data_IF_572674024386
#
_entry.id   IF_572674024386
#
_cell.length_a   1.000
_cell.length_b   1.000
_cell.length_c   1.000
_cell.angle_alpha   90.00
_cell.angle_beta   90.00
_cell.angle_gamma   90.00
#
_symmetry.space_group_name_H-M   'P 1'
#
loop_
_entity.id
_entity.type
_entity.pdbx_description
1 polymer ?
#
# COMPACT_ATOMS: atom_id res chain seq x y z
N UNK A 1 -20.99 -21.00 -18.17
CA UNK A 1 -19.88 -20.99 -17.01
C UNK A 1 -19.37 -19.48 -16.65
N UNK A 2 -20.22 -18.24 -16.53
CA UNK A 2 -20.19 -17.16 -15.82
C UNK A 2 -20.64 -16.87 -14.63
N UNK A 3 -22.06 -17.20 -14.29
CA UNK A 3 -22.87 -17.15 -12.99
C UNK A 3 -21.67 -17.27 -11.65
N UNK A 4 -20.97 -18.46 -11.82
CA UNK A 4 -20.00 -18.92 -10.46
C UNK A 4 -19.08 -18.33 -9.99
N UNK A 5 -18.81 -17.04 -11.06
CA UNK A 5 -17.44 -15.97 -10.58
C UNK A 5 -18.46 -14.72 -10.01
N UNK A 6 -19.62 -14.10 -10.29
CA UNK A 6 -20.10 -13.26 -9.91
C UNK A 6 -20.99 -13.10 -8.05
N UNK A 7 -20.73 -14.38 -8.01
CA UNK A 7 -21.65 -14.93 -6.39
C UNK A 7 -20.31 -14.72 -5.07
N UNK A 8 -18.98 -15.17 -6.35
CA UNK A 8 -17.72 -15.00 -4.63
C UNK A 8 -17.57 -13.71 -4.94
N UNK A 9 -17.55 -12.88 -5.82
CA UNK A 9 -17.40 -11.35 -5.96
C UNK A 9 -18.17 -10.82 -4.62
N UNK A 10 -19.38 -11.05 -5.14
CA UNK A 10 -20.60 -10.41 -3.79
C UNK A 10 -20.24 -11.32 -2.36
N UNK A 11 -20.40 -11.95 -2.27
CA UNK A 11 -20.00 -12.96 -1.02
C UNK A 11 -18.52 -12.16 -0.05
N UNK A 12 -17.89 -12.17 -1.00
CA UNK A 12 -16.52 -11.19 -0.36
C UNK A 12 -16.51 -10.06 -0.23
N UNK A 13 -17.24 -9.21 -0.75
CA UNK A 13 -17.53 -8.10 0.15
C UNK A 13 -18.47 -7.79 1.07
N UNK A 14 -19.59 -8.32 0.97
CA UNK A 14 -20.37 -8.63 2.13
C UNK A 14 -19.79 -8.87 3.68
N UNK A 15 -18.69 -9.74 3.33
CA UNK A 15 -18.06 -10.63 4.27
C UNK A 15 -17.05 -9.40 4.80
N UNK A 16 -16.77 -8.49 4.01
CA UNK A 16 -15.28 -7.64 4.11
C UNK A 16 -16.33 -6.54 5.11
N UNK A 17 -17.49 -5.91 4.41
CA UNK A 17 -18.09 -4.72 4.90
C UNK A 17 -18.88 -4.76 6.14
N UNK A 18 -19.35 -6.38 6.19
CA UNK A 18 -20.13 -7.21 8.05
C UNK A 18 -18.81 -7.22 8.45
N UNK A 19 -17.55 -7.48 8.32
CA UNK A 19 -16.20 -7.37 9.44
C UNK A 19 -15.84 -6.21 9.63
N UNK A 20 -15.61 -5.10 9.05
CA UNK A 20 -15.30 -4.03 8.73
C UNK A 20 -16.44 -3.29 10.28
N UNK A 21 -17.60 -3.38 9.76
CA UNK A 21 -18.35 -2.90 10.86
C UNK A 21 -18.45 -3.41 11.79
N UNK A 22 -17.79 -4.64 12.41
CA UNK A 22 -17.59 -5.23 13.60
C UNK A 22 -16.74 -4.93 14.54
N UNK A 23 -15.52 -4.60 13.63
CA UNK A 23 -14.26 -4.25 14.14
C UNK A 23 -14.40 -2.74 14.52
N UNK A 24 -14.83 -1.80 13.58
CA UNK A 24 -15.32 -0.69 14.05
C UNK A 24 -16.22 -0.13 14.96
N UNK A 25 -17.02 -0.74 15.24
CA UNK A 25 -18.07 -0.97 16.09
C UNK A 25 -16.98 -1.56 17.54
N UNK A 26 -16.34 -2.39 17.55
CA UNK A 26 -15.47 -2.58 18.68
C UNK A 26 -14.40 -1.56 18.81
N UNK A 27 -13.77 -1.32 17.98
CA UNK A 27 -12.82 0.09 18.30
C UNK A 27 -13.40 0.98 18.99
N UNK A 28 -14.47 2.00 18.70
CA UNK A 28 -14.98 2.67 19.97
C UNK A 28 -15.26 2.05 21.33
N UNK A 29 -15.73 0.90 21.53
CA UNK A 29 -15.97 0.24 22.77
C UNK A 29 -13.86 0.07 23.25
N UNK A 30 -13.23 -0.13 22.58
CA UNK A 30 -12.03 0.04 23.15
C UNK A 30 -11.32 1.26 23.56
N UNK A 31 -11.85 2.35 22.53
CA UNK A 31 -11.75 3.61 22.96
C UNK A 31 -11.88 4.21 24.18
N UNK A 32 -13.20 3.75 24.41
CA UNK A 32 -13.62 4.24 25.46
C UNK A 32 -13.04 3.92 26.85
N UNK A 33 -13.67 2.33 26.33
CA UNK A 33 -12.56 1.27 27.74
C UNK A 33 -11.26 1.41 27.57
N UNK A 34 -10.41 1.46 27.01
CA UNK A 34 -8.71 2.32 27.47
C UNK A 34 -8.94 3.55 28.59
N UNK A 35 -9.86 4.76 27.71
CA UNK A 35 -9.95 5.82 28.63
C UNK A 35 -10.31 5.49 30.16
N UNK A 36 -11.56 4.78 29.98
CA UNK A 36 -11.99 4.59 31.40
C UNK A 36 -11.30 3.86 32.30
N UNK A 37 -10.05 2.58 31.78
CA UNK A 37 -9.50 1.64 32.03
C UNK A 37 -8.34 2.41 32.37
N UNK A 38 -7.91 3.40 31.71
CA UNK A 38 -6.77 4.12 32.00
C UNK A 38 -5.48 3.27 30.98
N UNK A 39 -5.67 2.43 30.65
CA UNK A 39 -5.10 1.88 29.94
C UNK A 39 -4.45 2.08 29.03
N UNK A 40 -3.06 2.25 28.64
CA UNK A 40 -2.24 2.55 26.92
C UNK A 40 -2.28 1.67 25.98
N UNK A 41 -2.38 -0.17 26.97
CA UNK A 41 -2.38 -0.78 25.40
C UNK A 41 -3.63 -1.11 24.44
N UNK A 42 -4.94 -0.52 25.34
CA UNK A 42 -6.14 -0.87 24.65
C UNK A 42 -6.35 0.66 23.86
N UNK A 43 -6.08 2.31 24.71
CA UNK A 43 -5.67 2.88 23.56
C UNK A 43 -4.69 2.55 22.40
N UNK A 44 -3.61 2.02 22.71
CA UNK A 44 -2.84 2.18 21.85
C UNK A 44 -3.25 1.24 20.33
N UNK A 45 -4.36 -0.02 20.82
CA UNK A 45 -5.18 -0.99 20.01
C UNK A 45 -6.54 0.23 19.11
N UNK A 46 -6.99 0.65 19.89
CA UNK A 46 -8.03 1.93 19.70
C UNK A 46 -7.41 2.61 18.38
N UNK A 47 -6.26 3.16 19.12
CA UNK A 47 -5.76 4.15 18.07
C UNK A 47 -5.03 4.18 16.48
N UNK A 48 -4.56 2.48 16.70
CA UNK A 48 -4.22 1.97 15.24
C UNK A 48 -5.32 1.43 14.47
N UNK A 49 -6.31 1.31 15.16
CA UNK A 49 -7.75 0.68 14.26
C UNK A 49 -8.96 1.93 13.96
N UNK A 50 -7.95 2.96 14.85
CA UNK A 50 -8.98 4.28 13.96
C UNK A 50 -8.16 4.95 12.86
N UNK A 51 -7.25 4.62 13.03
CA UNK A 51 -6.28 4.92 11.63
C UNK A 51 -6.23 4.04 10.44
N UNK A 52 -6.17 2.66 10.29
CA UNK A 52 -7.06 1.96 9.49
C UNK A 52 -8.68 2.07 9.05
N UNK A 53 -9.54 2.58 9.96
CA UNK A 53 -10.61 3.43 9.45
C UNK A 53 -10.97 4.38 8.76
N UNK A 54 -9.60 5.54 9.26
CA UNK A 54 -9.62 6.77 8.12
C UNK A 54 -8.99 6.32 7.03
N UNK A 55 -7.55 5.63 6.93
CA UNK A 55 -7.33 5.12 5.36
C UNK A 55 -8.11 3.91 4.95
N UNK A 56 -9.14 3.47 5.25
CA UNK A 56 -10.38 3.34 4.29
C UNK A 56 -11.38 4.13 4.01
N UNK A 57 -11.45 5.24 5.22
CA UNK A 57 -12.81 6.38 4.82
C UNK A 57 -12.00 7.13 3.44
N UNK A 58 -10.27 7.54 3.40
CA UNK A 58 -9.72 8.41 2.42
C UNK A 58 -9.81 7.35 1.22
N UNK A 59 -9.25 6.41 1.20
CA UNK A 59 -9.03 5.56 0.07
C UNK A 59 -10.70 5.12 -0.72
N UNK A 60 -11.90 5.51 -0.03
CA UNK A 60 -13.33 5.49 -0.61
C UNK A 60 -13.18 6.98 -1.11
N UNK A 61 -13.02 7.78 -0.73
CA UNK A 61 -12.76 9.55 -1.34
C UNK A 61 -12.09 8.94 -2.21
N UNK A 62 -10.71 8.76 -2.41
CA UNK A 62 -9.84 8.60 -3.49
C UNK A 62 -10.50 8.15 -4.51
N UNK A 63 -11.21 6.49 -4.27
CA UNK A 63 -11.64 6.03 -5.05
C UNK A 63 -12.92 6.63 -5.71
N UNK A 64 -13.81 7.68 -5.22
CA UNK A 64 -14.85 8.10 -5.75
C UNK A 64 -13.96 9.43 -6.84
N UNK A 65 -13.10 9.85 -6.13
CA UNK A 65 -11.89 10.94 -6.24
C UNK A 65 -11.01 10.34 -7.66
N UNK A 66 -11.04 9.67 -7.45
CA UNK A 66 -9.69 9.27 -8.83
C UNK A 66 -10.60 8.09 -10.33
N UNK A 67 -12.12 7.67 -9.78
CA UNK A 67 -12.67 7.84 -11.12
C UNK A 67 -13.09 9.23 -11.72
N UNK A 68 -12.47 10.38 -11.81
CA UNK A 68 -12.89 11.57 -12.00
C UNK A 68 -11.90 11.77 -13.01
N UNK A 69 -12.79 11.22 -14.68
CA UNK A 69 -11.76 11.95 -15.83
C UNK A 69 -10.37 12.87 -15.75
N UNK A 70 -9.56 12.35 -16.64
CA UNK A 70 -8.58 13.05 -17.03
C UNK A 70 -8.72 14.60 -17.41
N UNK A 71 -7.98 15.09 -17.25
CA UNK A 71 -8.89 16.76 -17.44
C UNK A 71 -7.37 17.94 -18.02
N UNK A 72 -7.43 19.11 -18.44
CA UNK A 72 -6.07 19.58 -19.02
C UNK A 72 -5.35 20.16 -17.73
N UNK A 73 -5.85 19.99 -16.98
CA UNK A 73 -4.67 20.25 -15.68
C UNK A 73 -4.19 18.97 -15.08
N UNK A 74 -4.71 17.41 -14.76
CA UNK A 74 -4.77 16.81 -14.55
C UNK A 74 -4.76 15.43 -15.72
N UNK A 75 -3.69 15.15 -16.58
CA UNK A 75 -3.75 14.34 -17.86
C UNK A 75 -3.41 12.73 -17.22
N UNK A 76 -3.41 12.63 -16.54
CA UNK A 76 -3.55 11.22 -16.26
C UNK A 76 -4.94 10.88 -14.81
N UNK A 77 -5.66 12.12 -14.55
CA UNK A 77 -6.60 12.27 -13.78
C UNK A 77 -6.42 12.15 -12.52
N UNK A 78 -6.96 11.95 -11.03
CA UNK A 78 -6.83 12.30 -9.78
C UNK A 78 -6.09 10.78 -9.29
N UNK A 79 -5.73 9.92 -10.05
CA UNK A 79 -5.39 8.72 -9.65
C UNK A 79 -4.67 8.44 -8.80
N UNK A 80 -3.37 10.00 -8.54
CA UNK A 80 -2.14 9.60 -7.32
C UNK A 80 -2.65 10.08 -6.18
N UNK A 81 -4.29 10.89 -6.11
CA UNK A 81 -4.77 11.09 -4.69
C UNK A 81 -4.50 9.60 -3.62
N UNK A 82 -4.97 8.83 -4.18
CA UNK A 82 -4.52 7.67 -3.38
C UNK A 82 -3.41 7.27 -2.76
N UNK A 83 -2.22 7.41 -3.62
CA UNK A 83 -1.07 7.59 -2.91
C UNK A 83 -0.54 8.83 -2.25
N UNK A 84 -1.01 10.17 -2.15
CA UNK A 84 -0.80 10.81 -1.01
C UNK A 84 -1.84 10.83 -0.16
N UNK A 85 -2.54 10.10 0.09
CA UNK A 85 -3.89 9.75 0.82
C UNK A 85 -3.27 8.92 1.79
N UNK A 86 -2.54 7.55 1.46
CA UNK A 86 -1.19 6.57 1.49
C UNK A 86 -0.15 7.20 2.54
N UNK A 87 0.68 7.88 2.00
CA UNK A 87 1.12 8.37 2.51
C UNK A 87 1.20 9.50 3.62
N UNK A 88 -0.71 10.12 4.12
CA UNK A 88 -0.42 10.78 5.30
C UNK A 88 -1.09 9.87 6.38
N UNK A 89 -1.45 8.35 5.64
CA UNK A 89 -2.09 7.29 6.74
C UNK A 89 -0.32 7.07 7.47
N UNK A 90 0.79 6.73 6.91
CA UNK A 90 1.81 6.19 7.34
C UNK A 90 2.62 7.00 8.03
N UNK A 91 2.44 8.22 7.74
CA UNK A 91 2.49 9.36 8.92
C UNK A 91 2.06 9.78 10.11
N UNK A 92 0.30 9.29 9.85
CA UNK A 92 -0.65 9.38 10.82
C UNK A 92 -0.49 8.28 12.06
N UNK A 93 -0.27 7.11 11.17
CA UNK A 93 0.38 5.62 12.26
C UNK A 93 1.43 5.69 12.66
N UNK A 94 2.64 6.43 12.09
CA UNK A 94 4.09 6.98 12.78
C UNK A 94 3.72 7.69 13.99
N UNK A 95 2.73 8.81 14.14
CA UNK A 95 2.54 9.66 15.19
C UNK A 95 2.32 9.24 16.24
N UNK A 96 1.21 8.82 16.01
CA UNK A 96 0.41 7.83 16.91
C UNK A 96 1.11 7.06 17.50
N UNK A 97 1.98 6.13 17.42
CA UNK A 97 3.14 5.14 17.61
C UNK A 97 4.24 5.85 18.26
N UNK A 98 4.84 7.35 17.60
CA UNK A 98 5.52 7.83 18.73
C UNK A 98 5.08 8.79 19.72
N UNK A 99 3.66 8.89 19.77
CA UNK A 99 2.84 9.46 21.33
C UNK A 99 2.87 8.14 21.69
N UNK A 100 2.24 7.20 21.85
CA UNK A 100 2.51 6.01 22.79
C UNK A 100 3.79 5.62 23.46
N UNK A 101 4.96 5.64 22.42
CA UNK A 101 6.06 5.49 23.16
C UNK A 101 6.32 6.72 23.88
N UNK A 102 5.89 7.70 23.66
CA UNK A 102 6.15 8.87 24.75
C UNK A 102 5.08 8.59 26.41
N UNK A 103 4.01 8.53 25.83
CA UNK A 103 3.29 7.97 27.01
C UNK A 103 3.92 6.71 27.79
N UNK A 104 4.49 5.67 27.36
CA UNK A 104 4.81 4.33 27.90
C UNK A 104 6.16 5.07 28.70
N UNK A 105 7.09 5.57 28.15
CA UNK A 105 7.97 5.95 28.88
C UNK A 105 7.98 6.70 30.20
N UNK A 106 6.85 7.84 30.38
CA UNK A 106 6.42 8.25 31.59
C UNK A 106 5.32 7.31 32.18
N UNK A 107 5.01 6.62 31.84
CA UNK A 107 4.63 5.57 32.63
C UNK A 107 4.88 4.55 33.16
N UNK A 108 6.08 4.28 32.84
CA UNK A 108 7.22 3.16 33.14
C UNK A 108 7.75 4.22 34.65
N UNK A 109 8.20 5.48 34.53
CA UNK A 109 8.46 6.75 35.40
C UNK A 109 7.30 6.62 36.95
N UNK A 110 5.93 6.82 36.24
CA UNK A 110 5.22 6.80 37.63
C UNK A 110 4.11 5.82 36.87
N UNK A 111 3.97 4.46 36.89
CA UNK A 111 2.83 3.65 36.88
C UNK A 111 1.41 3.91 37.38
N UNK A 112 0.74 4.44 36.31
CA UNK A 112 -0.96 4.50 37.01
C UNK A 112 -1.03 3.53 37.62
N UNK A 113 -2.51 3.88 38.27
CA UNK A 113 -3.26 2.44 38.56
C UNK A 113 -4.03 2.41 37.80
N UNK A 114 -4.01 1.16 36.50
CA UNK A 114 -5.01 0.74 35.80
C UNK A 114 -6.24 0.16 35.78
N UNK A 115 -6.90 0.23 35.57
CA UNK A 115 -8.59 -0.53 36.42
C UNK A 115 -8.21 -1.87 35.44
N UNK A 116 -7.61 -2.81 36.00
CA UNK A 116 -7.17 -4.06 35.79
C UNK A 116 -8.55 -5.17 35.10
N UNK A 117 -9.54 -5.16 35.99
CA UNK A 117 -10.43 -6.43 35.53
C UNK A 117 -11.44 -5.64 34.55
N UNK A 118 -11.33 -4.23 34.27
CA UNK A 118 -12.18 -3.41 33.16
C UNK A 118 -11.46 -3.87 31.43
N UNK A 119 -9.87 -3.66 31.90
CA UNK A 119 -8.76 -4.02 31.09
C UNK A 119 -9.09 -5.33 30.42
N UNK A 120 -9.07 -6.55 31.45
CA UNK A 120 -9.23 -7.62 30.89
C UNK A 120 -10.31 -7.75 30.29
N UNK A 121 -11.77 -7.50 31.09
CA UNK A 121 -13.00 -7.87 30.49
C UNK A 121 -12.90 -7.35 29.16
N UNK A 122 -12.37 -6.27 28.77
CA UNK A 122 -12.47 -5.06 27.03
C UNK A 122 -11.67 -6.13 26.46
N UNK A 123 -10.62 -6.58 26.76
CA UNK A 123 -9.58 -7.04 25.83
C UNK A 123 -10.31 -8.74 25.63
N UNK A 124 -10.67 -9.39 26.28
CA UNK A 124 -11.28 -10.81 26.40
C UNK A 124 -12.33 -10.60 25.32
N UNK A 125 -13.13 -9.49 25.10
CA UNK A 125 -14.02 -9.58 24.54
C UNK A 125 -13.68 -8.82 22.79
N UNK A 126 -12.68 -8.05 23.10
CA UNK A 126 -11.82 -8.38 21.77
C UNK A 126 -11.60 -8.91 21.30
N UNK A 127 -10.43 -9.96 21.87
CA UNK A 127 -10.21 -11.34 21.44
C UNK A 127 -11.22 -12.32 20.97
N UNK A 128 -12.37 -12.21 21.40
CA UNK A 128 -13.17 -12.98 21.01
C UNK A 128 -14.13 -12.83 19.79
N UNK A 129 -14.16 -11.01 19.34
CA UNK A 129 -15.00 -10.28 18.35
C UNK A 129 -14.03 -10.83 17.20
N UNK A 130 -12.59 -10.36 17.08
CA UNK A 130 -11.63 -10.96 16.39
C UNK A 130 -11.18 -12.13 15.78
N UNK A 131 -11.79 -13.41 16.66
CA UNK A 131 -11.57 -14.75 16.78
C UNK A 131 -12.87 -14.92 15.77
N UNK A 132 -14.19 -14.15 16.28
CA UNK A 132 -15.24 -14.45 15.34
C UNK A 132 -15.37 -13.70 14.03
N UNK A 133 -14.73 -12.76 13.66
CA UNK A 133 -14.51 -12.62 12.55
C UNK A 133 -13.07 -12.97 12.16
N UNK A 134 -12.28 -13.33 12.34
CA UNK A 134 -11.28 -14.40 11.21
C UNK A 134 -12.05 -15.25 11.12
N UNK A 135 -13.21 -15.90 12.08
CA UNK A 135 -13.68 -17.65 11.31
C UNK A 135 -14.70 -17.28 10.38
N UNK A 136 -15.39 -16.16 10.97
CA UNK A 136 -16.59 -15.92 9.87
C UNK A 136 -15.86 -15.71 8.27
N UNK A 137 -14.25 -14.40 7.92
CA UNK A 137 -14.11 -14.96 6.71
C UNK A 137 -13.33 -15.79 6.43
N UNK A 138 -12.83 -16.36 6.71
CA UNK A 138 -12.62 -17.93 6.74
C UNK A 138 -13.17 -19.04 6.46
N UNK A 139 -14.97 -18.93 6.80
CA UNK A 139 -15.80 -19.48 6.15
C UNK A 139 -16.77 -18.79 4.96
N UNK A 140 -16.71 -17.58 5.01
CA UNK A 140 -17.31 -16.76 4.01
C UNK A 140 -16.69 -16.54 2.93
N UNK A 141 -15.30 -16.78 2.73
CA UNK A 141 -14.60 -16.32 1.41
C UNK A 141 -13.41 -16.90 1.35
N UNK A 142 -13.14 -17.12 -0.20
CA UNK A 142 -11.76 -17.52 -0.69
C UNK A 142 -10.59 -16.79 -0.04
N UNK A 143 -10.42 -17.12 1.23
CA UNK A 143 -8.92 -16.29 1.79
C UNK A 143 -7.69 -17.03 1.24
N UNK A 144 -7.39 -17.96 1.05
CA UNK A 144 -6.15 -18.48 -0.08
C UNK A 144 -5.87 -17.86 -0.96
N UNK A 145 -7.04 -17.82 -2.23
CA UNK A 145 -6.82 -17.37 -3.28
C UNK A 145 -7.07 -15.80 -3.73
N UNK A 146 -7.43 -14.88 -2.75
CA UNK A 146 -8.22 -13.32 -3.19
C UNK A 146 -7.23 -12.78 -2.07
N UNK A 147 -6.06 -12.10 -2.35
CA UNK A 147 -5.02 -11.19 -2.07
C UNK A 147 -5.38 -10.41 -0.92
N UNK A 148 -6.92 -9.71 -1.22
CA UNK A 148 -7.47 -8.72 -0.59
C UNK A 148 -8.18 -9.47 1.10
N UNK A 149 -8.64 -10.23 0.17
CA UNK A 149 -9.28 -11.43 2.02
C UNK A 149 -8.22 -11.48 2.89
N UNK A 150 -6.78 -11.97 2.19
CA UNK A 150 -5.80 -12.38 2.48
C UNK A 150 -5.64 -11.13 3.50
N UNK A 151 -4.66 -10.44 2.90
CA UNK A 151 -4.65 -9.44 3.60
C UNK A 151 -5.52 -8.62 4.56
N UNK A 152 -6.75 -8.65 4.45
CA UNK A 152 -7.65 -8.95 5.39
C UNK A 152 -7.59 -9.64 7.13
N UNK A 153 -7.28 -10.68 6.39
CA UNK A 153 -7.55 -11.59 7.41
C UNK A 153 -6.11 -11.64 8.29
N UNK A 154 -5.21 -11.04 7.55
CA UNK A 154 -3.81 -10.99 7.98
C UNK A 154 -3.78 -9.73 8.82
N UNK A 155 -4.37 -8.75 8.91
CA UNK A 155 -4.69 -7.46 9.44
C UNK A 155 -5.71 -8.10 11.14
N UNK A 156 -7.02 -8.92 10.74
CA UNK A 156 -7.40 -9.41 11.89
C UNK A 156 -6.91 -10.03 12.94
N UNK A 157 -5.87 -10.96 12.51
CA UNK A 157 -4.23 -11.14 12.74
C UNK A 157 -3.81 -10.74 13.76
N UNK A 158 -3.28 -9.53 13.23
CA UNK A 158 -2.73 -8.61 14.22
C UNK A 158 -2.81 -7.72 15.53
N UNK A 159 -5.01 -7.65 15.18
CA UNK A 159 -5.84 -7.40 16.07
C UNK A 159 -5.96 -8.24 17.33
N UNK A 160 -5.85 -9.11 17.18
CA UNK A 160 -5.64 -10.26 18.12
C UNK A 160 -4.62 -9.91 18.28
N UNK A 161 -3.16 -10.09 18.22
CA UNK A 161 -1.83 -10.10 18.81
C UNK A 161 -1.75 -8.87 20.04
N UNK A 162 -2.68 -7.75 19.34
CA UNK A 162 -2.90 -6.68 20.82
C UNK A 162 -3.92 -7.09 21.74
N UNK A 163 -5.03 -7.58 21.45
CA UNK A 163 -5.45 -8.03 22.54
C UNK A 163 -5.19 -8.90 23.33
N UNK A 164 -4.71 -9.76 22.79
CA UNK A 164 -3.31 -10.87 23.07
C UNK A 164 -2.27 -9.65 24.24
N UNK A 165 -2.31 -9.18 24.33
CA UNK A 165 -0.39 -8.37 24.66
C UNK A 165 -1.43 -8.19 25.82
N UNK A 166 -2.76 -7.00 25.97
CA UNK A 166 -3.45 -6.61 26.89
C UNK A 166 -3.81 -7.27 27.75
N UNK A 167 -4.86 -9.17 27.70
CA UNK A 167 -5.01 -9.77 28.62
C UNK A 167 -3.46 -10.03 29.30
N UNK A 168 -2.50 -10.05 28.88
CA UNK A 168 -1.21 -10.84 29.36
C UNK A 168 -0.79 -9.82 30.33
N UNK A 169 -1.04 -8.59 30.24
CA UNK A 169 -0.80 -7.62 30.73
C UNK A 169 -1.61 -7.20 32.07
N UNK A 170 -2.87 -7.66 31.86
CA UNK A 170 -4.12 -7.30 32.37
C UNK A 170 -3.63 -8.84 33.65
N UNK A 171 -3.71 -10.03 33.17
CA UNK A 171 -3.31 -10.76 33.95
C UNK A 171 -1.82 -10.67 35.22
N UNK A 172 -0.38 -9.82 34.62
CA UNK A 172 0.63 -9.70 35.03
C UNK A 172 0.04 -8.67 36.20
N UNK A 173 -0.57 -7.96 36.26
CA UNK A 173 -1.21 -6.90 36.84
C UNK A 173 -1.98 -7.19 38.00
N UNK A 174 -2.87 -8.00 37.60
CA UNK A 174 -3.46 -8.80 38.61
C UNK A 174 -3.13 -9.90 39.91
N UNK A 175 -2.23 -10.65 39.47
CA UNK A 175 -1.43 -11.45 39.76
C UNK A 175 -0.23 -11.23 40.97
N UNK A 176 0.53 -10.52 39.76
CA UNK A 176 1.64 -9.58 40.67
C UNK A 176 2.24 -8.27 40.68
N UNK A 177 0.96 -7.54 40.77
CA UNK A 177 1.00 -6.77 40.71
C UNK A 177 2.11 -5.64 39.72
N UNK A 178 2.41 -6.20 38.75
CA UNK A 178 3.11 -5.29 37.67
C UNK A 178 2.66 -4.32 36.84
N UNK A 179 2.59 -3.11 37.60
CA UNK A 179 1.82 -2.18 36.99
C UNK A 179 2.91 -1.66 35.53
N UNK A 180 3.79 -2.18 35.46
CA UNK A 180 4.86 -2.17 34.09
C UNK A 180 4.31 -2.47 33.18
N UNK A 181 3.48 -3.52 33.28
CA UNK A 181 3.55 -4.49 32.15
C UNK A 181 2.51 -3.85 31.21
N UNK A 182 1.48 -2.93 31.51
CA UNK A 182 0.59 -2.58 30.70
C UNK A 182 1.70 -1.03 29.76
N UNK A 183 2.48 -0.10 29.94
CA UNK A 183 3.15 0.28 29.34
C UNK A 183 4.33 -0.72 28.18
N UNK A 184 4.80 -2.18 28.71
CA UNK A 184 5.34 -2.97 27.98
C UNK A 184 4.48 -3.14 26.92
N UNK A 185 3.49 -3.80 26.69
CA UNK A 185 2.65 -4.18 25.99
C UNK A 185 2.31 -2.77 25.15
N UNK A 186 2.44 -1.76 25.33
CA UNK A 186 2.12 -0.79 24.49
C UNK A 186 3.00 -0.13 24.08
N UNK A 187 4.15 -0.39 24.29
CA UNK A 187 5.57 -0.15 23.61
C UNK A 187 6.10 -1.51 22.37
N UNK A 188 5.25 -2.26 22.89
CA UNK A 188 5.40 -3.92 21.70
C UNK A 188 4.29 -3.11 20.79
N UNK A 189 2.90 -2.98 21.12
CA UNK A 189 1.48 -3.08 20.17
C UNK A 189 2.64 -1.43 19.20
N UNK A 190 3.06 -0.55 19.60
CA UNK A 190 3.42 0.78 19.33
C UNK A 190 4.46 0.65 18.47
N UNK A 191 5.45 -0.54 18.26
CA UNK A 191 6.55 -0.62 17.87
C UNK A 191 5.94 -1.61 16.31
N UNK A 192 5.25 -2.80 16.39
CA UNK A 192 4.23 -3.31 15.34
C UNK A 192 3.86 -1.77 14.43
N UNK A 193 2.96 -0.97 14.69
CA UNK A 193 2.64 -0.03 14.30
C UNK A 193 3.29 1.05 13.44
N UNK A 194 4.61 1.20 13.97
CA UNK A 194 5.66 2.17 13.67
C UNK A 194 6.12 1.40 12.61
N UNK A 195 5.70 -0.11 12.21
CA UNK A 195 6.71 -0.48 11.40
C UNK A 195 5.85 -0.36 10.71
N UNK A 196 4.31 -0.69 10.27
CA UNK A 196 3.77 -0.44 10.04
C UNK A 196 3.78 0.84 9.02
N UNK A 197 3.44 1.50 9.70
CA UNK A 197 3.15 2.81 8.92
C UNK A 197 4.58 3.56 8.39
N UNK A 198 5.92 3.12 8.77
CA UNK A 198 7.10 3.31 7.83
C UNK A 198 7.23 2.45 6.73
N UNK A 199 6.32 1.19 7.03
CA UNK A 199 6.57 0.17 5.07
C UNK A 199 5.52 1.13 4.06
N UNK A 200 3.91 1.26 4.87
CA UNK A 200 3.51 2.05 4.25
C UNK A 200 3.83 3.29 3.67
N UNK A 201 4.00 4.11 4.31
CA UNK A 201 4.63 5.79 4.00
C UNK A 201 5.95 5.33 2.69
N UNK A 202 7.07 4.31 2.89
CA UNK A 202 8.23 3.93 2.08
C UNK A 202 7.16 3.70 0.92
N UNK A 203 6.68 2.70 0.85
CA UNK A 203 6.00 2.33 -0.35
C UNK A 203 5.25 3.39 -1.32
N UNK A 204 4.40 4.19 -0.77
CA UNK A 204 3.62 5.11 -1.55
C UNK A 204 4.93 6.21 -1.40
N UNK A 205 5.67 6.60 -1.04
CA UNK A 205 6.90 7.85 -1.81
C UNK A 205 7.84 7.02 -2.53
N UNK A 206 8.32 6.05 -2.83
CA UNK A 206 8.73 5.50 -3.89
C UNK A 206 7.81 5.67 -4.92
N UNK A 207 6.41 5.29 -5.10
CA UNK A 207 5.33 5.57 -5.99
C UNK A 207 5.30 7.16 -6.41
N UNK A 208 5.69 8.79 -5.29
CA UNK A 208 5.59 9.63 -5.54
C UNK A 208 6.89 9.56 -6.61
N UNK A 209 7.59 8.87 -6.22
CA UNK A 209 9.15 9.46 -6.74
C UNK A 209 9.77 8.82 -8.28
N UNK A 210 8.23 8.38 -8.99
CA UNK A 210 8.33 7.55 -10.28
C UNK A 210 9.47 6.64 -10.46
N UNK A 211 9.22 5.63 -8.89
CA UNK A 211 9.94 4.67 -8.81
C UNK A 211 9.60 3.53 -9.35
N UNK A 212 10.37 2.69 -9.77
CA UNK A 212 9.74 1.21 -10.51
C UNK A 212 9.38 0.26 -9.89
N UNK A 213 8.15 -0.17 -10.06
CA UNK A 213 7.30 -1.39 -9.35
C UNK A 213 7.57 -2.03 -8.82
N UNK A 214 7.57 -2.58 -7.50
CA UNK A 214 8.09 -3.69 -6.72
C UNK A 214 7.21 -5.46 -7.56
N UNK A 215 6.47 -5.05 -8.21
CA UNK A 215 6.17 -6.41 -9.50
C UNK A 215 6.21 -6.41 -10.63
N UNK A 216 7.47 -6.01 -11.48
CA UNK A 216 7.93 -5.35 -12.64
C UNK A 216 9.59 -5.47 -12.79
N UNK A 217 9.97 -6.80 -12.98
CA UNK A 217 11.44 -7.12 -13.23
C UNK A 217 12.27 -6.48 -14.61
N UNK A 218 12.40 -5.24 -15.06
CA UNK A 218 13.27 -4.22 -16.15
C UNK A 218 13.99 -5.35 -16.85
N UNK A 219 14.17 -6.63 -16.75
CA UNK A 219 15.34 -7.68 -17.70
C UNK A 219 14.16 -8.00 -18.19
N UNK A 220 13.23 -8.80 -17.24
CA UNK A 220 12.08 -9.25 -18.26
C UNK A 220 11.25 -8.82 -19.52
N UNK A 221 11.28 -7.00 -19.58
CA UNK A 221 10.22 -6.24 -19.98
C UNK A 221 11.35 -6.15 -21.16
N UNK A 222 12.56 -5.71 -20.74
CA UNK A 222 13.76 -5.12 -21.74
C UNK A 222 13.77 -6.71 -22.93
N UNK A 223 13.68 -7.92 -22.49
CA UNK A 223 13.96 -9.32 -23.37
C UNK A 223 12.64 -9.16 -23.66
N UNK A 224 11.21 -8.96 -23.34
CA UNK A 224 10.04 -8.91 -23.67
C UNK A 224 9.96 -8.15 -25.38
N UNK A 225 10.61 -7.13 -24.97
CA UNK A 225 10.18 -6.22 -26.14
C UNK A 225 11.34 -6.80 -27.10
N UNK A 226 12.64 -7.07 -27.47
CA UNK A 226 14.20 -7.45 -27.68
C UNK A 226 13.03 -8.60 -28.63
N UNK A 227 12.59 -9.96 -27.81
CA UNK A 227 12.03 -10.89 -28.68
C UNK A 227 11.63 -11.31 -29.94
N UNK A 228 11.44 -9.61 -30.11
CA UNK A 228 10.61 -8.88 -31.79
C UNK A 228 11.92 -8.89 -32.54
N UNK A 229 12.23 -9.42 -33.63
CA UNK A 229 12.80 -9.75 -34.70
C UNK A 229 12.85 -8.63 -35.12
N UNK A 230 11.97 -7.24 -35.35
CA UNK A 230 12.31 -6.33 -35.67
C UNK A 230 12.93 -5.62 -35.31
N UNK A 231 13.11 -5.57 -34.06
CA UNK A 231 13.78 -4.60 -32.74
C UNK A 231 15.26 -4.89 -32.87
N UNK A 232 15.91 -3.96 -33.03
CA UNK A 232 17.20 -3.90 -32.48
C UNK A 232 17.88 -3.75 -31.54
N UNK A 233 17.33 -2.93 -30.69
CA UNK A 233 17.87 -2.67 -28.96
C UNK A 233 16.93 -1.98 -29.11
N UNK A 234 16.60 -1.47 -27.08
CA UNK A 234 15.71 -0.63 -26.39
C UNK A 234 16.86 0.17 -25.12
N UNK A 235 16.48 1.41 -25.84
CA UNK A 235 17.08 2.64 -24.85
C UNK A 235 16.09 3.64 -24.58
N UNK A 236 16.38 4.01 -22.82
CA UNK A 236 15.75 5.33 -22.39
C UNK A 236 14.51 4.72 -22.05
N UNK A 237 14.30 3.34 -21.09
CA UNK A 237 13.24 2.83 -20.61
C UNK A 237 13.04 3.15 -19.26
N UNK A 238 11.82 3.94 -18.80
CA UNK A 238 11.24 4.57 -17.99
C UNK A 238 10.45 3.76 -17.59
N UNK A 239 10.50 3.08 -16.20
CA UNK A 239 8.98 2.12 -15.60
C UNK A 239 8.45 3.02 -14.49
N UNK A 240 7.67 3.48 -13.82
CA UNK A 240 6.91 3.94 -12.63
C UNK A 240 5.48 3.42 -12.75
N UNK A 241 4.40 3.67 -11.19
CA UNK A 241 3.80 3.51 -10.85
C UNK A 241 3.23 4.80 -11.23
N UNK A 242 1.76 5.05 -11.57
CA UNK A 242 0.88 5.82 -11.58
C UNK A 242 0.26 5.76 -10.35
N UNK A 243 -0.58 4.74 -10.04
CA UNK A 243 -0.80 4.07 -8.81
C UNK A 243 -1.38 2.93 -8.28
N UNK A 244 -1.59 2.51 -7.49
CA UNK A 244 -1.57 0.74 -7.07
C UNK A 244 -2.25 0.34 -8.48
N UNK A 245 -1.64 -0.92 -9.17
CA UNK A 245 -2.11 -1.96 -10.16
C UNK A 245 -2.73 -1.15 -11.45
N UNK A 246 -1.43 0.28 -11.77
CA UNK A 246 -1.54 1.07 -13.26
C UNK A 246 -0.32 1.38 -12.65
N UNK A 247 0.63 0.94 -13.51
CA UNK A 247 1.67 1.08 -13.63
C UNK A 247 2.01 1.53 -15.90
N UNK A 248 2.88 2.43 -15.89
CA UNK A 248 3.33 3.25 -16.99
C UNK A 248 4.56 3.10 -17.45
N UNK A 249 4.61 2.63 -18.51
CA UNK A 249 6.23 2.63 -19.21
C UNK A 249 6.54 3.32 -20.15
N UNK A 250 7.81 4.61 -20.50
CA UNK A 250 8.65 4.95 -21.67
C UNK A 250 9.76 4.05 -22.34
N UNK A 251 10.06 4.02 -24.08
CA UNK A 251 11.03 4.22 -24.00
C UNK A 251 10.97 4.28 -25.23
N UNK A 252 12.28 4.00 -25.73
CA UNK A 252 12.69 4.52 -27.08
C UNK A 252 13.09 2.90 -27.43
N UNK A 253 12.59 2.30 -28.93
CA UNK A 253 12.78 1.02 -29.69
C UNK A 253 13.73 1.53 -30.85
N UNK A 254 14.64 0.89 -30.71
CA UNK A 254 15.39 0.89 -32.48
C UNK A 254 14.89 -0.42 -33.40
N UNK A 255 14.23 0.04 -34.90
CA UNK A 255 14.05 -0.75 -36.03
C UNK A 255 14.67 -0.31 -37.30
N UNK A 256 14.47 -1.03 -38.26
CA UNK A 256 15.29 -0.70 -39.74
C UNK A 256 14.40 0.27 -40.23
N UNK A 257 15.48 0.94 -40.63
CA UNK A 257 15.09 2.17 -41.41
C UNK A 257 14.08 2.21 -42.26
N UNK A 258 13.72 1.22 -42.74
CA UNK A 258 12.82 0.48 -44.41
C UNK A 258 11.97 0.39 -43.58
N UNK A 259 11.28 0.24 -42.52
CA UNK A 259 10.32 -0.17 -41.56
C UNK A 259 9.09 1.15 -42.24
N UNK A 260 8.08 0.97 -42.36
CA UNK A 260 7.10 1.52 -42.84
C UNK A 260 5.85 2.23 -41.75
N UNK A 261 5.57 3.25 -41.41
CA UNK A 261 4.60 3.61 -40.17
C UNK A 261 3.90 2.09 -40.24
N UNK A 262 3.09 2.07 -40.60
CA UNK A 262 1.66 0.99 -40.82
C UNK A 262 2.45 -0.25 -40.52
N UNK A 263 3.62 -0.75 -40.71
CA UNK A 263 4.56 -1.96 -40.33
C UNK A 263 4.98 -1.42 -38.56
N UNK A 264 5.47 -0.48 -38.24
CA UNK A 264 5.94 0.22 -36.89
C UNK A 264 4.07 -0.16 -36.35
N UNK A 265 3.47 0.28 -36.87
CA UNK A 265 1.67 0.54 -36.01
C UNK A 265 1.64 -1.19 -35.28
N UNK A 266 2.38 -2.43 -36.21
CA UNK A 266 1.85 -3.27 -35.96
C UNK A 266 2.75 -4.06 -35.13
N UNK A 267 3.69 -3.82 -35.11
CA UNK A 267 4.96 -3.91 -34.08
C UNK A 267 4.62 -3.64 -32.48
N UNK A 268 4.04 -2.06 -32.36
CA UNK A 268 3.78 -1.28 -31.46
C UNK A 268 2.23 -2.15 -30.98
N UNK A 269 1.30 -2.36 -31.31
CA UNK A 269 0.58 -3.44 -30.76
C UNK A 269 0.49 -4.68 -30.58
N UNK A 270 1.48 -5.03 -30.94
CA UNK A 270 2.25 -6.45 -30.66
C UNK A 270 2.76 -6.01 -28.91
N UNK A 271 3.62 -5.11 -29.44
CA UNK A 271 4.60 -5.14 -28.16
C UNK A 271 3.68 -4.92 -26.81
N UNK A 272 2.53 -3.92 -26.62
CA UNK A 272 1.68 -3.17 -26.38
C UNK A 272 0.67 -4.25 -25.24
N UNK A 273 0.66 -5.08 -26.34
CA UNK A 273 -0.37 -6.64 -25.96
C UNK A 273 0.55 -7.67 -24.75
N UNK A 274 2.04 -7.66 -25.39
CA UNK A 274 2.52 -8.56 -24.67
C UNK A 274 3.13 -7.93 -23.04
N UNK A 275 3.32 -6.36 -23.17
CA UNK A 275 3.36 -5.50 -22.10
C UNK A 275 2.22 -5.62 -21.08
N UNK A 276 1.57 -5.40 -21.77
CA UNK A 276 0.13 -5.92 -20.80
C UNK A 276 -0.07 -7.00 -19.80
N UNK A 277 0.22 -8.11 -20.12
CA UNK A 277 0.48 -9.07 -19.62
C UNK A 277 1.76 -9.21 -18.20
N UNK A 278 2.19 -8.31 -18.58
CA UNK A 278 3.47 -8.15 -17.32
C UNK A 278 3.09 -7.17 -16.67
N UNK A 279 1.81 -6.59 -16.47
CA UNK A 279 1.15 -5.69 -15.59
C UNK A 279 1.84 -3.94 -15.82
N UNK A 280 1.98 -3.70 -17.07
CA UNK A 280 1.84 -2.62 -17.83
C UNK A 280 0.76 -2.22 -18.17
N UNK A 281 0.15 -0.91 -17.92
CA UNK A 281 -1.37 -0.69 -18.59
C UNK A 281 -1.30 0.32 -19.63
N UNK A 282 0.12 1.43 -19.50
CA UNK A 282 -0.23 2.75 -20.07
C UNK A 282 1.31 2.51 -20.75
N UNK A 283 1.53 2.68 -22.59
CA UNK A 283 2.88 2.50 -22.79
C UNK A 283 2.69 3.14 -24.00
N UNK A 284 4.20 4.34 -23.43
CA UNK A 284 4.48 5.04 -25.16
C UNK A 284 5.87 4.30 -25.04
N UNK A 285 6.06 4.08 -26.86
CA UNK A 285 7.08 3.58 -27.20
C UNK A 285 7.46 4.68 -28.51
N UNK A 286 8.89 5.09 -28.02
CA UNK A 286 9.20 6.09 -29.44
C UNK A 286 10.11 4.67 -30.71
N UNK A 287 9.40 4.76 -32.00
CA UNK A 287 10.15 3.90 -32.46
C UNK A 287 11.25 5.46 -33.19
N UNK A 288 12.59 4.22 -33.72
CA UNK A 288 13.86 5.04 -33.70
C UNK A 288 14.72 4.42 -34.33
N UNK A 289 15.04 5.19 -35.51
CA UNK A 289 16.17 4.02 -36.76
C UNK A 289 17.65 4.05 -36.01
N UNK A 290 18.55 3.60 -36.40
CA UNK A 290 20.29 3.46 -36.30
C UNK A 290 20.40 4.93 -36.89
N UNK A 291 20.22 5.96 -37.59
CA UNK A 291 20.32 7.15 -37.50
C UNK A 291 20.11 8.07 -36.51
N UNK A 292 19.17 8.01 -35.50
CA UNK A 292 18.99 9.07 -34.48
C UNK A 292 20.58 8.35 -33.34
N UNK A 293 20.96 9.62 -33.42
CA UNK A 293 21.96 9.48 -32.28
C UNK A 293 21.79 9.63 -30.60
N UNK A 294 20.85 8.84 -30.44
CA UNK A 294 21.11 9.28 -28.52
C UNK A 294 21.74 7.79 -28.51
N UNK A 295 22.65 7.82 -26.76
CA UNK A 295 23.13 6.76 -25.91
C UNK A 295 22.48 5.42 -25.56
N UNK A 296 22.89 4.99 -25.98
CA UNK A 296 22.15 3.40 -26.04
C UNK A 296 22.24 2.90 -24.60
N UNK A 297 22.67 3.42 -23.51
CA UNK A 297 22.19 2.82 -22.39
C UNK A 297 20.78 2.70 -22.16
N UNK A 298 20.16 1.12 -21.49
CA UNK A 298 18.72 1.22 -21.05
C UNK A 298 18.32 1.98 -20.32
N UNK A 299 19.05 2.51 -19.34
CA UNK A 299 18.36 3.29 -18.49
C UNK A 299 18.78 4.77 -18.89
N UNK A 300 17.25 6.13 -18.96
CA UNK A 300 18.18 7.54 -19.27
C UNK A 300 19.45 8.20 -18.23
N UNK A 301 20.48 8.61 -18.83
CA UNK A 301 20.89 9.65 -17.75
C UNK A 301 20.70 10.85 -18.99
N UNK A 302 19.94 11.39 -17.58
CA UNK A 302 19.20 12.63 -18.15
C UNK A 302 20.21 13.75 -18.45
N UNK A 303 20.98 14.10 -18.76
CA UNK A 303 22.06 15.45 -18.78
C UNK A 303 21.31 16.69 -18.30
N UNK A 304 21.22 16.83 -17.30
CA UNK A 304 20.89 18.32 -16.90
C UNK A 304 22.05 19.48 -17.78
N UNK A 305 21.42 20.01 -18.69
CA UNK A 305 21.76 21.26 -19.50
C UNK A 305 23.46 20.57 -20.28
N UNK A 306 23.05 20.71 -21.54
CA UNK A 306 24.79 21.24 -21.93
C UNK A 306 24.28 22.82 -22.73
N UNK A 307 24.67 23.69 -21.42
CA UNK A 307 24.84 25.08 -21.04
C UNK A 307 26.09 25.11 -22.97
N UNK A 308 26.10 24.94 -23.56
CA UNK A 308 27.16 24.97 -24.33
C UNK A 308 27.45 24.74 -26.07
N UNK A 309 26.57 25.02 -26.51
CA UNK A 309 26.84 24.82 -27.66
C UNK A 309 26.40 25.65 -28.95
N UNK A 310 26.47 27.14 -28.68
CA UNK A 310 26.17 28.11 -29.50
C UNK A 310 27.33 27.52 -30.85
N UNK A 311 26.84 26.80 -31.67
CA UNK A 311 28.03 26.87 -32.78
C UNK A 311 27.02 28.18 -34.04
N UNK A 312 27.57 29.00 -33.91
CA UNK A 312 27.72 30.22 -34.62
C UNK A 312 28.49 29.55 -35.77
N UNK A 313 27.88 28.99 -36.89
CA UNK A 313 29.08 29.61 -38.29
C UNK A 313 27.79 30.42 -39.35
N UNK A 314 28.25 31.64 -39.29
CA UNK A 314 28.16 32.57 -40.04
C UNK A 314 28.92 31.75 -41.76
N UNK A 315 27.85 31.96 -43.05
CA UNK A 315 28.65 31.99 -44.19
C UNK A 315 28.46 30.66 -44.89
#
# INVERSE_FOLDING_TARGET
MSDHHNHTHSANKIVLLVSFFIIFTYMIVEAIGGYLTNSLALLSDAGHMLSDAVSLAIALLAFSLGEKAANSNKTYGYKRFEILAAVLNGLTLMGIAFFIFYEAFMRFANPPEVATTGMLIISSIGLAVNIFVAWFMMRGSDTEDNLNMRGAYLHVISDMLGSVGAIIAALLILFFGWGWADPLASVIVAALVLRSGYFVTKASLHVLMEGTPQNVDINNIVQTIEQNPEIHSVHDLHIWSITSGLNALSCHVVVKKEMTIGEGEKLLQKVEHDLAHQSIQHVTIQLETESHKHDSSILCTTKAEDTGAHHHHHH
#
